data_IF_095141940708
#
_entry.id   IF_095141940708
#
_cell.length_a   1.000
_cell.length_b   1.000
_cell.length_c   1.000
_cell.angle_alpha   90.00
_cell.angle_beta   90.00
_cell.angle_gamma   90.00
#
_symmetry.space_group_name_H-M   'P 1'
#
loop_
_entity.id
_entity.type
_entity.pdbx_description
1 polymer ?
#
# COMPACT_ATOMS: atom_id res chain seq x y z
N UNK A 1 -14.33 47.75 -5.13
CA UNK A 1 -13.82 46.39 -5.54
C UNK A 1 -12.40 45.88 -5.39
N UNK A 2 -12.48 45.51 -4.24
CA UNK A 2 -11.52 44.91 -3.00
C UNK A 2 -11.88 43.79 -2.33
N UNK A 3 -13.27 43.36 -2.26
CA UNK A 3 -13.85 41.74 -1.77
C UNK A 3 -14.11 41.15 -2.32
N UNK A 4 -14.15 41.20 -3.59
CA UNK A 4 -14.39 39.60 -4.45
C UNK A 4 -13.32 39.06 -5.06
N UNK A 5 -11.90 39.22 -4.85
CA UNK A 5 -10.95 39.11 -5.43
C UNK A 5 -10.06 37.94 -4.13
N UNK A 6 -10.61 38.48 -3.18
CA UNK A 6 -10.21 37.55 -2.07
C UNK A 6 -11.20 35.93 -1.99
N UNK A 7 -12.30 36.17 -2.28
CA UNK A 7 -13.06 34.47 -2.79
C UNK A 7 -12.49 33.67 -3.73
N UNK A 8 -11.94 34.21 -4.99
CA UNK A 8 -11.70 33.44 -6.09
C UNK A 8 -9.81 32.66 -5.34
N UNK A 9 -9.38 33.31 -4.55
CA UNK A 9 -8.28 32.47 -4.14
C UNK A 9 -8.41 31.41 -2.95
N UNK A 10 -9.85 30.77 -2.25
CA UNK A 10 -9.85 29.84 -1.83
C UNK A 10 -10.42 28.68 -2.19
N UNK A 11 -11.34 28.95 -3.61
CA UNK A 11 -11.51 28.03 -4.60
C UNK A 11 -10.59 26.80 -5.03
N UNK A 12 -9.24 27.32 -4.88
CA UNK A 12 -8.41 26.69 -5.97
C UNK A 12 -7.43 25.76 -4.90
N UNK A 13 -7.47 25.85 -3.74
CA UNK A 13 -6.81 24.95 -2.73
C UNK A 13 -7.24 23.51 -2.88
N UNK A 14 -8.30 23.46 -3.10
CA UNK A 14 -9.14 22.27 -2.99
C UNK A 14 -9.06 21.05 -4.32
N UNK A 15 -8.20 21.24 -5.37
CA UNK A 15 -8.03 20.49 -6.08
C UNK A 15 -6.59 19.67 -6.05
N UNK A 16 -5.74 19.68 -5.24
CA UNK A 16 -4.60 19.59 -4.61
C UNK A 16 -4.96 17.66 -3.85
N UNK A 17 -5.77 16.99 -4.06
CA UNK A 17 -6.20 15.64 -3.43
C UNK A 17 -6.54 14.65 -4.55
N UNK A 18 -5.52 14.09 -5.32
CA UNK A 18 -5.30 12.89 -5.87
C UNK A 18 -5.30 12.13 -5.18
N UNK A 19 -6.05 11.21 -5.14
CA UNK A 19 -6.32 10.07 -4.11
C UNK A 19 -4.86 9.39 -4.55
N UNK A 20 -3.90 9.47 -3.71
CA UNK A 20 -2.72 9.13 -3.69
C UNK A 20 -2.40 7.65 -3.27
N UNK A 21 -3.30 6.89 -4.55
CA UNK A 21 -3.22 5.40 -4.36
C UNK A 21 -1.82 4.62 -4.16
N UNK A 22 -1.74 3.97 -3.59
CA UNK A 22 -0.64 2.92 -2.94
C UNK A 22 0.57 3.67 -2.31
N UNK A 23 0.45 4.40 -1.51
CA UNK A 23 1.45 5.26 -0.85
C UNK A 23 2.06 4.13 -0.03
N UNK A 24 1.40 3.07 0.68
CA UNK A 24 1.65 2.38 1.69
C UNK A 24 2.91 1.37 0.66
N UNK A 25 2.32 1.03 -0.50
CA UNK A 25 3.80 -0.31 -1.06
C UNK A 25 4.58 0.83 -1.69
N UNK A 26 4.53 1.84 -1.45
CA UNK A 26 6.36 2.81 -1.48
C UNK A 26 6.65 2.74 -0.31
N UNK A 27 7.16 2.40 0.73
CA UNK A 27 7.02 2.16 1.95
C UNK A 27 7.70 0.92 2.62
N UNK A 28 7.38 -0.05 1.32
CA UNK A 28 7.87 -1.44 1.42
C UNK A 28 9.39 -1.46 1.40
N UNK A 29 9.91 -1.91 2.41
CA UNK A 29 11.06 -2.54 2.11
C UNK A 29 11.50 -3.94 2.26
N UNK A 30 12.87 -4.43 1.60
CA UNK A 30 13.49 -6.03 2.04
C UNK A 30 13.65 -6.05 2.87
N UNK A 31 13.35 -7.13 4.04
CA UNK A 31 13.84 -7.41 5.01
C UNK A 31 12.48 -6.89 6.03
N UNK A 32 11.66 -6.20 5.79
CA UNK A 32 10.59 -6.02 6.46
C UNK A 32 9.89 -7.39 7.12
N UNK A 33 9.57 -7.26 8.57
CA UNK A 33 8.72 -8.64 8.75
C UNK A 33 7.89 -8.80 8.57
N UNK A 34 7.18 -9.71 8.70
CA UNK A 34 5.24 -10.08 8.21
C UNK A 34 5.02 -8.79 9.18
N UNK A 35 5.02 -8.37 10.25
CA UNK A 35 4.26 -8.03 11.25
C UNK A 35 4.36 -6.42 10.91
N UNK A 36 5.54 -5.72 10.40
CA UNK A 36 5.91 -4.54 9.98
C UNK A 36 5.13 -4.28 8.24
N UNK A 37 5.12 -5.27 7.78
CA UNK A 37 4.32 -5.15 6.36
C UNK A 37 2.55 -5.33 6.84
N UNK A 38 2.24 -6.24 7.68
CA UNK A 38 0.84 -5.88 7.78
C UNK A 38 0.58 -5.05 8.53
N UNK A 39 1.41 -4.15 9.53
CA UNK A 39 1.30 -2.66 10.10
C UNK A 39 0.86 -1.93 8.91
N UNK A 40 1.69 -1.93 7.97
CA UNK A 40 1.60 -0.52 6.43
C UNK A 40 0.58 -1.17 5.93
N UNK A 41 0.43 -2.31 5.35
CA UNK A 41 -0.87 -2.50 4.59
C UNK A 41 -1.79 -2.88 4.70
N UNK A 42 -2.15 -3.35 6.27
CA UNK A 42 -3.09 -3.34 6.69
C UNK A 42 -3.58 -5.23 7.23
N UNK A 43 -4.75 -5.74 7.84
CA UNK A 43 -4.81 -7.32 8.33
C UNK A 43 -5.76 -7.82 7.65
N UNK A 44 -6.04 -7.21 6.63
CA UNK A 44 -6.93 -7.98 5.23
C UNK A 44 -6.33 -8.35 3.96
N UNK A 45 -5.43 -9.69 4.60
CA UNK A 45 -4.82 -10.34 3.65
C UNK A 45 -4.78 -11.80 3.55
N UNK A 46 -4.50 -12.61 2.32
CA UNK A 46 -4.70 -13.93 2.49
C UNK A 46 -3.17 -14.52 2.14
N UNK A 47 -3.26 -15.47 3.30
CA UNK A 47 -2.03 -16.43 2.71
C UNK A 47 -2.23 -17.43 1.78
N UNK A 48 -1.65 -17.46 0.66
CA UNK A 48 -1.67 -18.13 -0.35
C UNK A 48 -0.63 -19.26 -0.38
N UNK A 49 0.52 -19.37 0.19
CA UNK A 49 1.56 -20.50 0.49
C UNK A 49 1.87 -19.97 1.96
N UNK A 50 1.45 -21.59 2.47
CA UNK A 50 2.61 -21.08 3.92
C UNK A 50 3.56 -22.85 3.86
N UNK A 51 4.64 -22.40 4.44
CA UNK A 51 5.36 -23.47 5.57
C UNK A 51 5.62 -23.31 6.90
N UNK A 52 5.83 -22.18 6.90
CA UNK A 52 5.94 -22.03 8.89
C UNK A 52 5.53 -20.31 8.62
N UNK A 53 5.66 -20.10 9.92
CA UNK A 53 5.13 -18.43 10.41
C UNK A 53 6.01 -17.17 9.34
N UNK A 54 7.66 -18.33 9.58
CA UNK A 54 8.59 -17.32 8.85
C UNK A 54 9.04 -17.31 7.47
N UNK A 55 8.10 -18.33 6.82
CA UNK A 55 7.63 -19.05 5.37
C UNK A 55 6.24 -19.04 4.79
N UNK A 56 6.24 -17.43 4.03
CA UNK A 56 4.89 -17.59 3.81
C UNK A 56 4.81 -16.51 2.86
N UNK A 57 3.61 -16.51 1.74
CA UNK A 57 3.34 -15.80 0.99
C UNK A 57 1.99 -14.97 0.94
N UNK A 58 2.52 -13.71 1.54
CA UNK A 58 1.03 -13.36 1.73
C UNK A 58 0.18 -12.29 0.25
N UNK A 59 -0.80 -12.11 0.07
CA UNK A 59 -2.01 -12.04 -0.96
C UNK A 59 -2.46 -10.54 -0.30
N UNK A 60 -2.13 -9.47 -1.18
CA UNK A 60 -3.14 -8.00 -0.40
C UNK A 60 -3.78 -8.28 -2.11
N UNK A 61 -5.28 -7.66 -2.03
CA UNK A 61 -6.32 -7.27 -2.80
C UNK A 61 -6.77 -5.80 -2.79
N UNK A 62 -6.43 -5.10 -3.87
CA UNK A 62 -6.36 -3.61 -3.62
C UNK A 62 -8.00 -3.32 -4.20
N UNK A 63 -8.75 -2.05 -3.82
CA UNK A 63 -9.83 -1.64 -4.14
C UNK A 63 -9.88 -1.56 -5.62
N UNK A 64 -8.53 -1.58 -7.06
CA UNK A 64 -9.01 -2.11 -8.52
C UNK A 64 -8.55 -3.70 -8.61
N UNK A 65 -8.48 -4.73 -7.77
CA UNK A 65 -8.79 -5.87 -8.13
C UNK A 65 -7.27 -6.05 -8.29
N UNK A 66 -6.01 -5.25 -8.30
CA UNK A 66 -5.00 -5.79 -8.19
C UNK A 66 -4.24 -6.73 -7.00
N UNK A 67 -3.71 -8.16 -7.76
CA UNK A 67 -2.99 -8.94 -6.53
C UNK A 67 -1.49 -8.50 -6.50
N UNK A 68 -1.47 -8.23 -5.05
CA UNK A 68 0.08 -7.85 -4.69
C UNK A 68 0.24 -9.15 -3.63
N UNK A 69 1.54 -9.48 -4.10
CA UNK A 69 2.67 -10.76 -3.52
C UNK A 69 3.43 -10.29 -2.38
N UNK A 70 3.18 -10.87 -1.06
CA UNK A 70 4.33 -10.42 -0.30
C UNK A 70 4.94 -11.86 0.04
N UNK A 71 6.36 -12.30 -0.69
CA UNK A 71 7.10 -13.51 0.14
C UNK A 71 7.69 -13.33 1.03
N UNK A 72 8.42 -14.09 2.46
CA UNK A 72 8.85 -14.52 3.61
C UNK A 72 9.30 -15.08 3.67
N UNK A 73 10.47 -15.01 3.89
CA UNK A 73 11.84 -16.06 3.88
C UNK A 73 12.85 -15.97 5.49
N UNK A 74 12.34 -16.97 6.16
CA UNK A 74 13.24 -16.78 7.66
C UNK A 74 12.60 -15.54 7.98
N UNK A 75 11.32 -15.15 8.05
CA UNK A 75 10.60 -13.91 8.76
C UNK A 75 10.68 -12.38 8.41
N UNK A 76 11.29 -12.76 6.82
CA UNK A 76 11.83 -11.10 6.17
C UNK A 76 11.30 -11.14 4.82
N UNK A 77 10.80 -10.17 4.64
CA UNK A 77 10.28 -9.63 3.36
C UNK A 77 11.36 -10.00 2.22
N UNK A 78 11.55 -11.30 1.56
CA UNK A 78 12.48 -11.24 0.47
C UNK A 78 12.14 -10.78 -1.09
N UNK A 79 10.86 -10.67 -1.32
CA UNK A 79 10.33 -9.91 -2.42
C UNK A 79 9.01 -9.79 -2.60
N UNK A 80 8.23 -8.68 -3.57
CA UNK A 80 7.02 -8.65 -3.44
C UNK A 80 6.70 -8.21 -5.21
N UNK A 81 5.37 -8.32 -5.25
CA UNK A 81 5.12 -7.91 -6.91
C UNK A 81 4.11 -7.58 -7.43
N UNK A 82 3.57 -7.12 -8.11
CA UNK A 82 1.74 -7.06 -8.83
C UNK A 82 1.71 -8.22 -9.55
N UNK A 83 0.75 -9.15 -9.73
CA UNK A 83 0.11 -10.14 -10.52
C UNK A 83 0.34 -9.36 -11.34
N UNK A 84 1.02 -9.52 -12.90
CA UNK A 84 1.11 -9.36 -14.07
C UNK A 84 -0.52 -9.42 -14.62
N UNK A 85 -1.30 -8.37 -15.08
CA UNK A 85 -2.40 -8.74 -16.30
C UNK A 85 -1.70 -9.81 -17.39
#
# INVERSE_FOLDING_TARGET
MKKLILALFMAVALTACGTAYNTQLKQVELGMTTNQIVTLMGDKYNVVEYKDDANQTLEYVDKYKYHWFFEFVDGHLYKWYKEKE
#
